data_IF_577486101148
#
_entry.id   IF_577486101148
#
_cell.length_a   1.000
_cell.length_b   1.000
_cell.length_c   1.000
_cell.angle_alpha   90.00
_cell.angle_beta   90.00
_cell.angle_gamma   90.00
#
_symmetry.space_group_name_H-M   'P 1'
#
loop_
_entity.id
_entity.type
_entity.pdbx_description
1 polymer ?
#
# COMPACT_ATOMS: atom_id res chain seq x y z
N UNK A 1 17.99 -22.80 20.58
CA UNK A 1 17.44 -21.56 20.60
C UNK A 1 18.00 -20.53 20.13
N UNK A 2 18.47 -19.72 18.92
CA UNK A 2 18.01 -18.71 17.98
C UNK A 2 17.81 -19.10 16.67
N UNK A 3 16.55 -19.27 16.61
CA UNK A 3 15.82 -18.92 14.84
C UNK A 3 15.71 -17.08 14.90
N UNK A 4 16.34 -16.49 13.99
CA UNK A 4 16.10 -15.11 14.13
C UNK A 4 14.86 -14.84 14.34
N UNK A 5 14.64 -14.04 15.70
CA UNK A 5 13.42 -13.39 16.30
C UNK A 5 13.03 -12.68 14.99
N UNK A 6 11.88 -13.32 13.98
CA UNK A 6 11.66 -12.35 12.75
C UNK A 6 10.62 -11.06 13.69
N UNK A 7 10.84 -9.98 13.70
CA UNK A 7 9.72 -8.98 14.33
C UNK A 7 9.19 -8.53 12.84
N UNK A 8 8.24 -8.78 12.72
CA UNK A 8 7.03 -8.76 11.88
C UNK A 8 6.66 -7.49 11.79
N UNK A 9 6.40 -6.78 12.63
CA UNK A 9 6.30 -5.34 12.88
C UNK A 9 7.60 -4.34 12.42
N UNK A 10 8.73 -4.93 11.96
CA UNK A 10 9.83 -4.05 11.38
C UNK A 10 9.98 -4.47 9.85
N UNK A 11 8.95 -5.56 9.34
CA UNK A 11 9.10 -6.32 8.02
C UNK A 11 7.56 -5.17 7.76
N UNK A 12 6.93 -5.14 8.19
CA UNK A 12 5.65 -3.86 8.01
C UNK A 12 6.06 -2.39 7.98
N UNK A 13 7.08 -1.86 8.63
CA UNK A 13 7.51 -0.85 8.15
C UNK A 13 8.56 -0.95 6.78
N UNK A 14 9.22 -2.04 6.95
CA UNK A 14 9.50 -1.95 5.46
C UNK A 14 9.21 -2.17 4.39
N UNK A 15 8.16 -2.46 4.06
CA UNK A 15 7.17 -2.70 2.91
C UNK A 15 6.10 -1.62 2.30
N UNK A 16 5.72 -0.28 3.83
CA UNK A 16 5.09 0.55 3.94
C UNK A 16 5.79 1.60 3.33
N UNK A 17 7.45 1.44 3.92
CA UNK A 17 8.54 2.37 3.34
C UNK A 17 8.53 2.04 2.00
N UNK A 18 9.02 1.08 1.43
CA UNK A 18 8.51 0.71 -0.25
C UNK A 18 7.55 1.11 -1.10
N UNK A 19 5.98 0.90 -0.29
CA UNK A 19 5.24 1.35 -0.79
C UNK A 19 4.91 2.64 -0.84
N UNK A 20 5.17 3.11 -0.09
CA UNK A 20 5.63 5.25 -0.29
C UNK A 20 6.57 5.32 -1.28
N UNK A 21 7.51 4.94 -1.45
CA UNK A 21 8.86 5.42 -2.54
C UNK A 21 8.09 5.00 -3.93
N UNK A 22 7.65 3.77 -3.87
CA UNK A 22 6.32 3.26 -5.34
C UNK A 22 5.48 4.06 -5.76
N UNK A 23 4.60 5.11 -4.31
CA UNK A 23 3.51 5.91 -4.58
C UNK A 23 4.46 7.67 -5.27
N UNK A 24 5.17 7.37 -5.03
CA UNK A 24 6.31 8.63 -5.13
C UNK A 24 6.71 8.52 -6.46
N UNK A 25 7.43 7.60 -7.11
CA UNK A 25 7.79 7.40 -8.09
C UNK A 25 6.91 7.55 -9.32
N UNK A 26 5.44 6.89 -8.79
CA UNK A 26 4.50 6.91 -9.75
C UNK A 26 3.76 8.55 -10.15
N UNK A 27 4.03 9.19 -9.15
CA UNK A 27 3.69 10.69 -9.16
C UNK A 27 4.30 11.27 -10.13
N UNK A 28 6.12 10.96 -9.94
CA UNK A 28 6.93 11.86 -10.82
C UNK A 28 6.90 11.32 -12.22
N UNK A 29 6.31 10.09 -12.56
CA UNK A 29 6.65 10.14 -13.71
C UNK A 29 5.10 10.38 -14.33
N UNK A 30 3.76 10.79 -13.32
CA UNK A 30 2.73 11.68 -13.62
C UNK A 30 3.01 12.92 -14.53
N UNK A 31 3.59 13.82 -13.42
CA UNK A 31 4.21 14.64 -13.70
C UNK A 31 4.99 15.03 -14.50
N UNK A 32 5.82 14.21 -15.27
CA UNK A 32 6.59 13.98 -16.08
C UNK A 32 6.02 14.31 -17.37
N UNK A 33 4.93 13.13 -17.35
CA UNK A 33 4.07 13.15 -18.67
C UNK A 33 3.17 14.20 -18.96
N UNK A 34 2.64 14.96 -17.88
CA UNK A 34 1.87 16.17 -18.42
C UNK A 34 2.95 17.07 -18.45
N UNK A 35 3.92 17.34 -18.14
CA UNK A 35 5.42 18.05 -18.82
C UNK A 35 5.48 17.77 -20.06
N UNK A 36 5.22 16.70 -20.57
CA UNK A 36 5.76 16.35 -21.89
C UNK A 36 6.73 15.67 -22.26
N UNK A 37 7.34 15.27 -20.98
CA UNK A 37 9.02 14.77 -21.09
C UNK A 37 9.23 13.14 -20.19
N UNK A 38 7.86 12.92 -20.11
CA UNK A 38 7.72 11.73 -19.37
C UNK A 38 7.20 10.45 -20.09
N UNK A 39 7.01 9.43 -18.84
CA UNK A 39 6.34 8.00 -19.66
C UNK A 39 5.28 7.99 -20.67
N UNK A 40 4.92 7.12 -21.78
CA UNK A 40 3.87 7.10 -22.61
C UNK A 40 2.73 6.69 -21.52
N UNK A 41 1.41 7.11 -21.51
CA UNK A 41 0.31 6.56 -20.97
C UNK A 41 -0.08 5.04 -20.44
N UNK A 42 0.71 4.26 -21.44
CA UNK A 42 0.51 2.75 -21.23
C UNK A 42 1.52 2.50 -20.41
N UNK A 43 2.43 3.01 -20.03
CA UNK A 43 3.75 2.88 -19.52
C UNK A 43 3.83 3.00 -17.83
N UNK A 44 2.87 4.68 -18.07
CA UNK A 44 1.94 4.95 -16.68
C UNK A 44 0.96 3.85 -15.71
N UNK A 45 0.24 3.52 -17.18
CA UNK A 45 -0.76 2.81 -16.54
C UNK A 45 0.02 1.38 -15.95
N UNK A 46 0.90 1.15 -16.71
CA UNK A 46 1.85 -0.43 -16.16
C UNK A 46 2.18 -0.41 -14.77
N UNK A 47 2.78 0.74 -14.50
CA UNK A 47 3.41 1.02 -13.24
C UNK A 47 2.58 1.88 -12.28
N UNK A 48 1.41 2.15 -12.40
CA UNK A 48 0.03 1.94 -11.38
C UNK A 48 -0.38 0.60 -11.26
N UNK A 49 -0.49 -0.42 -12.41
CA UNK A 49 -0.99 -1.44 -12.16
C UNK A 49 0.23 -2.71 -10.94
N UNK A 50 0.90 -2.40 -11.06
CA UNK A 50 2.22 -3.01 -10.29
C UNK A 50 1.89 -2.23 -9.05
N UNK A 51 2.07 -0.99 -8.61
CA UNK A 51 2.14 -0.41 -7.24
C UNK A 51 0.65 -0.77 -7.14
N UNK A 52 -0.56 -0.30 -7.48
CA UNK A 52 -1.87 -0.94 -7.20
C UNK A 52 -1.93 -2.48 -6.32
N UNK A 53 -1.24 -3.54 -7.38
CA UNK A 53 -1.23 -4.96 -6.90
C UNK A 53 -0.60 -4.93 -6.00
N UNK A 54 0.79 -4.32 -5.32
CA UNK A 54 1.41 -4.60 -4.41
C UNK A 54 0.99 -4.13 -3.78
N UNK A 55 -0.08 -2.74 -3.17
CA UNK A 55 -0.50 -2.20 -2.37
C UNK A 55 -1.82 -3.47 -1.86
N UNK A 56 -2.84 -3.59 -2.68
CA UNK A 56 -3.80 -4.67 -2.65
C UNK A 56 -3.35 -6.03 -1.97
N UNK A 57 -2.20 -6.65 -2.55
CA UNK A 57 -1.71 -7.61 -1.56
C UNK A 57 -1.35 -7.58 -0.75
N UNK A 58 -0.57 -6.32 -0.10
CA UNK A 58 -0.43 -5.99 1.48
C UNK A 58 -1.58 -5.59 2.03
N UNK A 59 -2.62 -4.92 1.75
CA UNK A 59 -3.94 -4.83 2.95
C UNK A 59 -4.53 -6.21 2.28
N UNK A 60 -4.65 -6.90 1.59
CA UNK A 60 -5.82 -8.40 1.48
C UNK A 60 -4.87 -9.32 2.49
N UNK A 61 -3.70 -9.05 2.33
CA UNK A 61 -3.35 -9.64 3.47
C UNK A 61 -3.17 -10.07 4.92
N UNK A 62 -3.12 -8.43 5.04
CA UNK A 62 -3.01 -8.43 6.58
C UNK A 62 -4.34 -8.53 6.81
N UNK A 63 -6.18 -7.95 6.41
CA UNK A 63 -7.26 -8.33 6.13
C UNK A 63 -7.67 -9.64 6.72
N UNK A 64 -6.82 -10.49 5.64
CA UNK A 64 -7.16 -11.83 5.81
C UNK A 64 -6.45 -13.05 6.76
N UNK A 65 -5.11 -12.35 6.99
CA UNK A 65 -3.59 -13.50 7.45
C UNK A 65 -3.59 -12.73 9.05
N UNK A 66 -3.10 -11.54 8.83
CA UNK A 66 -2.52 -10.33 9.87
C UNK A 66 -3.96 -10.51 11.15
N UNK A 67 -5.11 -9.55 10.59
CA UNK A 67 -6.37 -9.16 11.97
C UNK A 67 -6.66 -10.13 12.02
N UNK A 68 -6.89 -11.20 11.49
CA UNK A 68 -7.10 -12.44 12.41
C UNK A 68 -6.56 -13.07 13.97
N UNK A 69 -5.37 -13.33 13.86
CA UNK A 69 -4.35 -13.65 14.34
C UNK A 69 -4.23 -12.56 15.68
N UNK A 70 -4.34 -11.39 15.05
CA UNK A 70 -4.25 -10.46 16.05
C UNK A 70 -5.62 -10.12 17.00
N UNK A 71 -6.57 -10.03 16.30
CA UNK A 71 -8.02 -10.28 16.82
C UNK A 71 -8.37 -11.40 17.75
N UNK A 72 -7.30 -12.44 17.90
CA UNK A 72 -7.47 -13.89 18.53
C UNK A 72 -6.76 -13.21 19.39
N UNK A 73 -5.44 -12.95 19.85
CA UNK A 73 -4.44 -12.77 20.60
C UNK A 73 -4.56 -11.60 21.38
N UNK A 74 -5.36 -10.91 20.87
CA UNK A 74 -5.49 -9.16 21.04
C UNK A 74 -6.89 -8.67 20.67
N UNK A 75 -8.10 -9.50 21.95
CA UNK A 75 -9.48 -8.56 21.80
C UNK A 75 -9.73 -7.66 21.37
N UNK A 76 -8.66 -6.53 22.27
CA UNK A 76 -8.76 -4.99 22.74
C UNK A 76 -8.47 -4.47 21.02
N UNK A 77 -7.82 -4.99 20.50
CA UNK A 77 -7.43 -4.07 19.05
C UNK A 77 -8.61 -4.32 18.14
N UNK A 78 -10.12 -5.17 18.18
CA UNK A 78 -10.75 -5.12 17.43
C UNK A 78 -10.86 -3.84 16.89
N UNK A 79 -11.40 -2.83 17.65
CA UNK A 79 -11.80 -1.35 16.86
C UNK A 79 -10.60 -0.81 16.21
N UNK A 80 -9.40 -0.91 16.17
CA UNK A 80 -8.32 -0.82 15.83
C UNK A 80 -8.13 -1.47 14.25
N UNK A 81 -8.56 -2.67 13.94
CA UNK A 81 -8.30 -3.43 13.24
C UNK A 81 -9.59 -2.92 11.94
N UNK A 82 -10.85 -2.70 12.54
CA UNK A 82 -12.25 -2.11 11.96
C UNK A 82 -11.95 -0.81 11.54
N UNK A 83 -11.51 0.23 11.63
CA UNK A 83 -10.62 1.24 11.10
C UNK A 83 -10.05 1.20 10.45
N UNK A 84 -8.74 0.54 10.23
CA UNK A 84 -7.66 -0.18 9.45
C UNK A 84 -8.64 -0.83 8.45
N UNK A 85 -9.22 -1.52 8.17
CA UNK A 85 -10.26 -2.20 7.58
C UNK A 85 -10.97 -1.57 6.50
N UNK A 86 -11.31 -0.11 7.53
CA UNK A 86 -11.96 0.78 6.82
C UNK A 86 -11.23 1.81 5.94
N UNK A 87 -10.40 2.00 6.37
CA UNK A 87 -8.98 2.33 5.89
C UNK A 87 -8.56 2.18 4.69
N UNK A 88 -8.71 0.60 4.31
CA UNK A 88 -8.12 -0.11 3.55
C UNK A 88 -9.44 -0.14 2.08
N UNK A 89 -10.35 -0.26 2.45
CA UNK A 89 -11.75 -0.21 1.95
C UNK A 89 -11.93 1.25 0.49
N UNK A 90 -11.45 2.27 1.82
CA UNK A 90 -11.39 3.77 1.05
C UNK A 90 -9.80 3.70 0.18
N UNK A 91 -8.94 3.40 0.34
CA UNK A 91 -7.65 3.09 -0.62
C UNK A 91 -7.75 2.63 -1.74
N UNK A 92 -8.74 0.85 -1.69
CA UNK A 92 -8.96 0.38 -2.65
C UNK A 92 -10.03 0.86 -3.61
N UNK A 93 -10.70 1.63 -3.12
CA UNK A 93 -11.54 2.62 -4.05
C UNK A 93 -10.95 3.74 -4.88
N UNK A 94 -9.82 4.46 -4.27
CA UNK A 94 -9.17 5.22 -4.90
C UNK A 94 -8.09 4.64 -6.08
N UNK A 95 -7.48 3.69 -5.38
CA UNK A 95 -6.79 2.74 -6.43
C UNK A 95 -7.30 2.64 -7.87
N UNK A 96 -8.81 1.88 -7.62
CA UNK A 96 -9.61 1.86 -8.80
C UNK A 96 -10.32 2.84 -9.22
N UNK A 97 -10.32 4.02 -9.22
CA UNK A 97 -10.20 5.27 -9.50
C UNK A 97 -9.17 5.56 -10.09
N UNK A 98 -8.08 5.50 -9.64
CA UNK A 98 -6.70 6.08 -10.65
C UNK A 98 -6.40 4.78 -11.27
N UNK A 99 -6.52 3.44 -11.73
CA UNK A 99 -6.12 2.67 -12.64
C UNK A 99 -7.32 3.26 -13.93
N UNK A 100 -8.78 3.21 -13.43
CA UNK A 100 -9.76 3.70 -14.78
C UNK A 100 -9.44 5.29 -15.35
N UNK A 101 -8.76 6.46 -14.41
CA UNK A 101 -7.85 7.96 -14.90
C UNK A 101 -6.94 7.06 -15.56
N UNK A 102 -5.81 6.27 -15.93
CA UNK A 102 -4.67 6.10 -16.21
C UNK A 102 -4.88 5.36 -17.99
N UNK A 103 -5.69 4.46 -17.56
CA UNK A 103 -6.32 3.47 -18.46
C UNK A 103 -6.93 4.56 -19.57
N UNK A 104 -7.79 6.01 -19.06
CA UNK A 104 -7.95 7.03 -20.44
C UNK A 104 -7.45 8.08 -20.62
N UNK A 105 -6.27 8.03 -20.67
CA UNK A 105 -4.88 9.08 -20.73
C UNK A 105 -5.09 8.91 -22.07
N UNK A 106 -5.21 10.24 -22.87
CA UNK A 106 -4.85 10.17 -24.23
C UNK A 106 -2.87 10.50 -24.47
N UNK A 107 -3.29 10.47 -25.79
CA UNK A 107 -1.61 10.30 -26.11
C UNK A 107 -0.84 11.75 -25.84
N UNK A 108 -1.50 12.66 -25.91
CA UNK A 108 -0.79 14.17 -25.86
C UNK A 108 -1.86 14.83 -24.19
N UNK A 109 -0.78 15.23 -23.54
CA UNK A 109 -1.23 15.43 -22.12
C UNK A 109 -2.68 16.71 -22.35
N UNK A 110 -3.62 16.75 -21.68
CA UNK A 110 -4.64 17.27 -21.11
C UNK A 110 -4.63 17.69 -19.88
N UNK A 111 -5.51 19.31 -19.68
CA UNK A 111 -4.90 19.66 -17.99
C UNK A 111 -6.37 19.12 -17.44
N UNK A 112 -7.55 18.70 -18.11
CA UNK A 112 -8.62 18.26 -17.51
C UNK A 112 -8.10 17.10 -16.84
N UNK A 113 -7.64 15.87 -17.35
CA UNK A 113 -7.04 14.64 -17.02
C UNK A 113 -5.82 15.27 -15.71
N UNK A 114 -5.14 15.62 -16.29
CA UNK A 114 -4.10 16.24 -15.42
C UNK A 114 -4.76 16.72 -13.90
N UNK A 115 -5.84 17.64 -13.67
CA UNK A 115 -6.28 18.10 -12.44
C UNK A 115 -6.81 16.89 -11.98
N UNK A 116 -7.54 16.00 -12.21
CA UNK A 116 -8.40 14.46 -11.75
C UNK A 116 -7.22 13.54 -11.47
N UNK A 117 -6.22 13.18 -12.41
CA UNK A 117 -5.08 12.22 -11.81
C UNK A 117 -4.30 12.30 -10.60
N UNK A 118 -4.32 13.82 -10.80
CA UNK A 118 -3.19 14.79 -9.48
C UNK A 118 -4.42 14.65 -8.21
N UNK A 119 -5.32 15.00 -8.55
CA UNK A 119 -6.14 15.26 -7.01
C UNK A 119 -6.66 13.41 -6.37
N UNK A 120 -6.31 12.59 -7.21
CA UNK A 120 -6.64 11.13 -6.67
C UNK A 120 -5.47 10.51 -6.43
N UNK A 121 -4.34 11.23 -6.90
CA UNK A 121 -2.90 10.71 -6.12
C UNK A 121 -2.40 11.57 -4.80
N UNK A 122 -2.69 12.64 -4.88
CA UNK A 122 -2.74 13.38 -3.53
C UNK A 122 -4.18 13.01 -2.75
N UNK A 123 -5.05 12.14 -2.51
CA UNK A 123 -6.19 11.97 -2.20
C UNK A 123 -5.38 10.46 -1.53
N UNK A 124 -4.88 9.65 -2.17
CA UNK A 124 -4.42 8.42 -1.81
C UNK A 124 -3.17 8.61 -0.94
N UNK A 125 -1.80 9.65 -1.49
CA UNK A 125 -0.85 9.88 -0.54
C UNK A 125 -1.60 10.47 0.87
N UNK A 126 -2.29 11.04 0.94
CA UNK A 126 -2.86 12.02 1.94
C UNK A 126 -3.53 10.34 3.19
N UNK A 127 -3.76 9.69 2.88
CA UNK A 127 -4.59 8.88 3.46
C UNK A 127 -3.82 7.41 3.41
N UNK A 128 -2.78 6.79 2.75
CA UNK A 128 -1.79 5.99 2.86
C UNK A 128 -0.99 6.49 3.92
N UNK A 129 -0.16 7.80 4.00
CA UNK A 129 0.35 7.95 4.79
C UNK A 129 0.04 8.23 6.38
N UNK A 130 -1.70 8.95 6.38
CA UNK A 130 -2.26 8.80 7.74
C UNK A 130 -2.42 7.38 8.42
N UNK A 131 -2.89 6.34 7.23
CA UNK A 131 -3.06 4.81 7.15
C UNK A 131 -1.52 4.07 8.23
N UNK A 132 -0.97 4.07 7.38
CA UNK A 132 0.34 4.16 7.66
C UNK A 132 0.94 4.23 9.14
N UNK A 133 0.75 5.50 9.18
CA UNK A 133 1.64 6.09 10.49
C UNK A 133 0.36 5.32 12.04
N UNK A 134 -0.83 5.12 11.30
CA UNK A 134 -1.87 5.23 12.27
C UNK A 134 -1.54 3.24 12.86
N UNK A 135 -1.59 2.59 11.77
CA UNK A 135 -0.93 1.12 11.52
C UNK A 135 0.24 0.89 12.79
N UNK A 136 1.24 1.34 12.14
CA UNK A 136 2.29 1.04 12.48
C UNK A 136 2.45 1.81 14.29
N UNK A 137 1.80 2.68 14.71
CA UNK A 137 1.87 2.74 15.90
C UNK A 137 1.12 2.09 17.16
N UNK A 138 0.27 1.38 16.03
CA UNK A 138 -0.90 0.38 17.10
C UNK A 138 -0.18 -0.91 16.87
N UNK A 139 0.27 -1.20 15.45
CA UNK A 139 0.18 -3.10 16.10
C UNK A 139 1.50 -3.08 15.56
N UNK A 140 2.83 -2.28 15.67
CA UNK A 140 3.98 -2.73 15.40
C UNK A 140 4.46 -3.82 16.75
N UNK A 141 4.30 -3.04 17.95
CA UNK A 141 4.83 -3.83 19.18
C UNK A 141 3.98 -5.25 19.00
N UNK A 142 2.67 -5.11 18.75
CA UNK A 142 2.03 -6.41 18.73
C UNK A 142 2.45 -7.61 17.68
N UNK A 143 2.48 -7.36 16.55
CA UNK A 143 3.52 -7.70 15.94
C UNK A 143 4.71 -8.27 16.01
N UNK A 144 5.35 -7.34 16.96
CA UNK A 144 6.71 -8.18 17.51
C UNK A 144 6.69 -9.11 18.36
N UNK A 145 5.43 -8.94 18.81
CA UNK A 145 5.25 -10.10 20.18
C UNK A 145 4.33 -11.26 19.40
N UNK A 146 3.69 -11.32 18.11
CA UNK A 146 3.34 -12.53 17.55
C UNK A 146 4.09 -13.87 17.46
N UNK A 147 3.35 -14.51 17.55
CA UNK A 147 3.85 -16.09 17.45
C UNK A 147 3.06 -17.18 16.81
N UNK A 148 3.40 -16.70 15.26
CA UNK A 148 2.81 -17.40 14.29
C UNK A 148 3.49 -18.33 13.73
N UNK A 149 3.65 -19.78 13.88
CA UNK A 149 4.30 -20.73 13.67
C UNK A 149 4.73 -20.64 11.95
N UNK A 150 3.92 -20.40 11.16
CA UNK A 150 4.26 -20.60 9.85
C UNK A 150 4.81 -19.47 9.28
N UNK A 151 5.15 -17.95 10.05
CA UNK A 151 5.37 -16.92 9.41
C UNK A 151 7.04 -17.06 10.01
N UNK A 152 7.17 -17.97 10.62
CA UNK A 152 8.37 -18.26 11.15
C UNK A 152 9.52 -18.93 9.82
N UNK A 153 8.73 -19.72 9.53
CA UNK A 153 8.88 -20.55 8.20
C UNK A 153 9.64 -19.62 6.77
N UNK A 154 8.52 -18.82 6.96
CA UNK A 154 8.40 -18.06 5.50
C UNK A 154 8.03 -16.50 5.94
N UNK A 155 8.65 -15.55 4.85
CA UNK A 155 7.77 -14.11 5.32
C UNK A 155 6.50 -14.48 4.54
N UNK A 156 5.55 -13.74 5.56
CA UNK A 156 4.34 -13.66 4.32
C UNK A 156 4.00 -12.87 3.40
N UNK A 157 3.43 -13.22 2.33
CA UNK A 157 3.37 -12.16 0.86
C UNK A 157 2.90 -10.71 1.10
N UNK A 158 1.98 -10.50 2.26
CA UNK A 158 1.68 -9.48 2.25
C UNK A 158 2.76 -8.11 3.04
N UNK A 159 4.06 -8.92 3.54
CA UNK A 159 5.41 -7.98 3.86
C UNK A 159 6.33 -8.05 2.73
N UNK A 160 5.79 -9.26 1.58
CA UNK A 160 6.96 -9.01 0.69
C UNK A 160 7.04 -7.36 -0.04
N UNK A 161 8.68 -7.32 -0.24
CA UNK A 161 8.97 -6.23 -0.99
C UNK A 161 9.74 -6.46 -2.65
N UNK A 162 9.26 -6.16 -3.91
CA UNK A 162 9.56 -6.67 -4.86
C UNK A 162 11.41 -6.07 -5.00
N UNK A 163 11.86 -6.74 -5.24
CA UNK A 163 13.41 -6.11 -6.02
C UNK A 163 13.01 -5.82 -7.91
N UNK A 164 13.65 -3.89 -7.24
CA UNK A 164 13.85 -3.67 -8.40
C UNK A 164 14.41 -4.00 -9.85
#
# INVERSE_FOLDING_TARGET
>A
MNPRLTAFGHQLIEVHVWLRGRLEDLRDDVDAYFAGDGPLPRDLRAHCLSFCSALTRHHTGEDRVAFPEIAEEFPELRPVITQLKTDHNRIDWILGALDKLLAGLPDEPDQAARTRVIAELEGLSAIMETHFTYEEKKLLTVLNGLDVPGWRAERPDFLLVDED
#
